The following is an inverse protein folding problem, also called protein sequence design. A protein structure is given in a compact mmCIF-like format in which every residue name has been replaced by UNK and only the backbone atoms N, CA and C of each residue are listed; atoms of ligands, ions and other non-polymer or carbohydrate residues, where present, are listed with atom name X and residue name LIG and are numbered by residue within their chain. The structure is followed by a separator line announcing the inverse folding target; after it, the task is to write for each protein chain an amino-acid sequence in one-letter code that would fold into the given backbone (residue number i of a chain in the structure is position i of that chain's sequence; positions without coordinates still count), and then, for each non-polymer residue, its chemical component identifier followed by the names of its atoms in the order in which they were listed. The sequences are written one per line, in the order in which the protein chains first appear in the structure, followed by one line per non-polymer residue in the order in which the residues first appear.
data_IF_094174799491
#
_entry.id   IF_094174799491
#
_cell.length_a   1.000
_cell.length_b   1.000
_cell.length_c   1.000
_cell.angle_alpha   90.00
_cell.angle_beta   90.00
_cell.angle_gamma   90.00
#
_symmetry.space_group_name_H-M   'P 1'
#
loop_
_entity.id
_entity.type
_entity.pdbx_description
1 polymer ?
#
# COMPACT_ATOMS: atom_id res chain seq x y z
N UNK A 1 19.02 -47.27 2.40
CA UNK A 1 18.40 -46.30 3.60
C UNK A 1 17.67 -45.35 2.02
N UNK A 2 17.15 -44.64 1.87
CA UNK A 2 16.92 -43.85 0.84
C UNK A 2 16.54 -42.60 1.28
N UNK A 3 17.03 -41.42 0.50
CA UNK A 3 16.74 -40.18 0.78
C UNK A 3 15.36 -39.85 0.64
N UNK A 4 15.08 -39.07 1.47
CA UNK A 4 13.71 -38.38 1.76
C UNK A 4 13.41 -37.07 1.91
N UNK A 5 12.32 -36.36 1.20
CA UNK A 5 12.29 -35.20 1.38
C UNK A 5 11.04 -35.09 2.38
N UNK A 6 11.17 -34.93 4.17
CA UNK A 6 10.00 -34.98 4.66
C UNK A 6 9.47 -33.72 4.80
N UNK A 7 9.23 -32.57 4.08
CA UNK A 7 8.36 -31.43 4.43
C UNK A 7 9.51 -30.46 3.93
N UNK A 8 8.35 -29.09 3.29
CA UNK A 8 9.43 -28.02 2.83
C UNK A 8 8.90 -26.59 4.39
N UNK A 9 9.32 -26.43 4.91
CA UNK A 9 8.80 -24.96 5.42
C UNK A 9 9.09 -23.86 4.87
N UNK A 10 7.24 -22.85 5.20
CA UNK A 10 7.88 -21.95 4.24
C UNK A 10 7.85 -21.01 5.19
N UNK A 11 7.70 -19.61 4.53
CA UNK A 11 7.12 -18.27 5.16
C UNK A 11 6.74 -18.06 3.69
N UNK A 12 5.08 -17.11 3.80
CA UNK A 12 4.68 -16.70 2.42
C UNK A 12 4.95 -15.28 2.53
N UNK A 13 4.89 -14.46 1.73
CA UNK A 13 5.13 -12.78 1.17
C UNK A 13 4.46 -11.98 1.98
N UNK A 14 4.76 -11.25 2.91
CA UNK A 14 4.46 -10.58 3.56
C UNK A 14 3.19 -9.41 2.87
N UNK A 15 3.19 -9.13 1.89
CA UNK A 15 2.18 -8.32 0.28
C UNK A 15 2.30 -8.68 -0.45
N UNK A 16 1.36 -8.27 -1.26
CA UNK A 16 0.95 -8.63 -2.71
C UNK A 16 2.23 -7.42 -3.23
N UNK A 17 2.70 -8.62 -4.12
CA UNK A 17 3.58 -8.01 -4.84
C UNK A 17 5.02 -7.80 -4.42
N UNK A 18 5.55 -8.10 -3.08
CA UNK A 18 6.89 -8.27 -2.20
C UNK A 18 7.42 -9.63 -2.52
N UNK A 19 8.29 -9.68 -2.53
CA UNK A 19 9.09 -11.20 -2.63
C UNK A 19 10.28 -11.10 -1.12
N UNK A 20 9.69 -11.48 -0.37
CA UNK A 20 10.47 -11.52 1.00
C UNK A 20 9.99 -13.21 1.57
N UNK A 21 9.31 -14.22 0.68
CA UNK A 21 8.94 -15.57 1.03
C UNK A 21 10.63 -16.43 1.72
N UNK A 22 9.98 -17.21 2.01
CA UNK A 22 11.60 -18.34 2.61
C UNK A 22 10.87 -19.60 1.98
N UNK A 23 11.80 -20.72 1.58
CA UNK A 23 11.45 -22.32 1.98
C UNK A 23 12.43 -22.72 2.23
N UNK A 24 12.60 -24.04 3.09
CA UNK A 24 13.46 -24.23 3.84
C UNK A 24 13.07 -25.79 3.67
N UNK A 25 14.01 -26.74 2.63
CA UNK A 25 13.58 -28.22 2.72
C UNK A 25 14.10 -28.87 3.98
N UNK A 26 13.66 -30.05 4.59
CA UNK A 26 14.12 -30.59 5.68
C UNK A 26 14.00 -32.21 4.99
N UNK A 27 15.30 -32.99 5.37
CA UNK A 27 15.53 -34.41 4.46
C UNK A 27 15.97 -35.32 5.88
N UNK A 28 15.83 -36.87 5.37
CA UNK A 28 16.22 -37.21 6.32
C UNK A 28 17.03 -38.63 5.24
N UNK A 29 18.23 -39.21 5.70
CA UNK A 29 18.36 -40.62 5.65
C UNK A 29 19.34 -40.77 4.30
N UNK A 30 19.92 -39.06 4.01
CA UNK A 30 20.68 -38.52 3.10
C UNK A 30 21.79 -39.36 2.89
N UNK A 31 22.93 -39.78 2.18
CA UNK A 31 24.27 -39.62 1.88
C UNK A 31 24.92 -38.44 1.78
N UNK A 32 25.68 -38.13 2.82
CA UNK A 32 26.60 -36.91 2.23
C UNK A 32 27.41 -37.06 1.59
N UNK A 33 27.64 -35.85 0.59
CA UNK A 33 26.94 -34.76 0.76
C UNK A 33 25.58 -34.34 0.15
N UNK A 34 24.93 -33.43 0.34
CA UNK A 34 23.45 -33.51 0.06
C UNK A 34 23.35 -32.07 -0.75
N UNK A 35 23.04 -31.82 -1.88
CA UNK A 35 22.92 -30.82 -2.59
C UNK A 35 21.56 -30.50 -2.90
N UNK A 36 21.58 -28.87 -3.21
CA UNK A 36 20.33 -28.56 -3.79
C UNK A 36 19.93 -27.73 -5.27
N UNK A 37 18.73 -28.25 -5.97
CA UNK A 37 18.60 -27.10 -6.64
C UNK A 37 17.24 -27.20 -6.89
N UNK A 38 17.04 -25.53 -6.67
CA UNK A 38 15.41 -24.90 -7.08
C UNK A 38 15.09 -24.95 -8.19
N UNK A 39 13.78 -24.38 -8.78
CA UNK A 39 13.86 -24.11 -9.85
C UNK A 39 13.94 -22.73 -9.99
N UNK A 40 14.21 -21.55 -9.51
CA UNK A 40 15.02 -20.12 -8.94
C UNK A 40 16.55 -20.27 -9.22
N UNK A 41 17.05 -21.56 -9.54
CA UNK A 41 18.19 -21.40 -9.94
C UNK A 41 19.25 -21.38 -8.30
N UNK A 42 18.51 -20.96 -6.90
CA UNK A 42 19.20 -21.49 -6.34
C UNK A 42 19.60 -22.56 -5.61
N UNK A 43 20.98 -23.10 -4.74
CA UNK A 43 21.49 -24.26 -4.66
C UNK A 43 21.65 -24.25 -2.71
N UNK A 44 20.86 -23.86 -2.61
CA UNK A 44 21.31 -23.43 -0.93
C UNK A 44 19.62 -24.52 -0.06
N UNK A 45 19.86 -25.17 1.10
CA UNK A 45 18.75 -25.90 1.90
C UNK A 45 17.61 -24.92 1.84
N UNK A 46 17.64 -23.40 1.95
CA UNK A 46 16.85 -22.30 2.46
C UNK A 46 17.29 -21.39 1.52
N UNK A 47 15.99 -20.82 0.89
CA UNK A 47 15.64 -20.11 -0.17
C UNK A 47 15.14 -18.80 0.44
N UNK A 48 15.27 -17.61 -0.39
CA UNK A 48 15.55 -16.31 0.43
C UNK A 48 14.95 -15.59 -0.70
N UNK A 49 13.75 -14.17 -0.39
CA UNK A 49 13.52 -13.28 -1.31
C UNK A 49 12.61 -14.05 -2.48
N UNK A 50 11.49 -15.29 -1.63
CA UNK A 50 10.41 -15.42 -2.74
C UNK A 50 9.36 -14.56 -3.31
N UNK A 51 9.32 -14.44 -4.26
CA UNK A 51 8.01 -14.12 -4.72
C UNK A 51 6.36 -15.03 -4.44
N UNK A 52 5.30 -14.44 -4.62
CA UNK A 52 4.23 -15.53 -4.86
C UNK A 52 4.74 -16.43 -5.78
N UNK A 53 4.28 -17.67 -6.14
CA UNK A 53 4.99 -18.56 -6.73
C UNK A 53 5.29 -20.20 -6.06
N UNK A 54 5.16 -21.09 -7.41
CA UNK A 54 5.52 -22.31 -7.35
C UNK A 54 7.06 -22.44 -7.60
N UNK A 55 7.84 -23.20 -6.05
CA UNK A 55 9.23 -23.79 -6.20
C UNK A 55 9.47 -25.05 -6.01
N UNK A 56 9.75 -25.64 -6.90
CA UNK A 56 10.10 -27.02 -7.05
C UNK A 56 11.82 -27.45 -6.89
N UNK A 57 12.15 -28.19 -6.25
CA UNK A 57 13.80 -28.59 -5.45
C UNK A 57 13.78 -30.28 -6.07
N UNK A 58 15.03 -29.76 -6.39
CA UNK A 58 15.69 -31.44 -6.65
C UNK A 58 16.97 -31.82 -5.76
N UNK A 59 16.71 -32.73 -4.59
CA UNK A 59 17.75 -32.78 -3.49
C UNK A 59 18.24 -34.05 -4.16
N UNK A 60 19.58 -34.17 -4.03
CA UNK A 60 20.28 -35.03 -4.80
C UNK A 60 21.67 -35.29 -3.43
N UNK A 61 21.67 -36.52 -3.21
CA UNK A 61 22.97 -37.23 -2.63
C UNK A 61 24.28 -38.08 -2.82
N UNK A 62 25.35 -37.95 -2.76
CA UNK A 62 26.65 -38.26 -2.81
C UNK A 62 26.91 -39.81 -3.96
N UNK A 63 25.92 -40.68 -3.79
CA UNK A 63 25.37 -41.99 -4.50
C UNK A 63 24.51 -41.64 -5.91
N UNK A 64 24.24 -40.49 -6.32
CA UNK A 64 23.13 -40.09 -7.46
C UNK A 64 21.92 -40.03 -7.39
N UNK A 65 21.56 -40.65 -6.22
CA UNK A 65 19.92 -41.04 -5.88
C UNK A 65 19.09 -39.18 -5.78
N UNK A 66 18.12 -39.10 -5.97
CA UNK A 66 17.44 -38.03 -6.17
C UNK A 66 16.48 -37.87 -5.36
N UNK A 67 15.82 -36.56 -4.60
CA UNK A 67 14.43 -36.66 -4.34
C UNK A 67 13.65 -35.14 -5.05
N UNK A 68 12.48 -35.11 -5.01
CA UNK A 68 11.96 -33.79 -5.65
C UNK A 68 11.04 -33.64 -4.84
N UNK A 69 10.22 -32.46 -4.61
CA UNK A 69 9.59 -31.93 -3.71
C UNK A 69 9.34 -30.68 -4.21
N UNK A 70 7.63 -29.73 -4.11
CA UNK A 70 7.69 -28.54 -4.26
C UNK A 70 6.68 -28.18 -3.40
N UNK A 71 7.03 -26.69 -3.12
CA UNK A 71 6.45 -25.16 -2.33
C UNK A 71 5.48 -24.49 -2.66
N UNK A 72 4.38 -23.64 -2.41
CA UNK A 72 4.03 -22.66 -3.26
C UNK A 72 4.26 -21.62 -2.07
N UNK A 73 4.74 -20.77 -2.34
CA UNK A 73 4.43 -19.63 -1.48
C UNK A 73 3.26 -18.60 -2.33
N UNK A 74 2.55 -18.43 -0.99
CA UNK A 74 1.51 -17.62 -0.90
C UNK A 74 1.89 -15.65 -1.28
N UNK A 75 0.81 -15.22 -1.91
CA UNK A 75 1.12 -13.40 -1.89
C UNK A 75 0.06 -13.42 -0.35
N UNK A 76 0.77 -12.29 0.43
CA UNK A 76 -0.04 -11.71 1.57
C UNK A 76 -1.04 -11.06 1.08
N UNK A 77 -2.18 -10.46 1.96
CA UNK A 77 -2.73 -9.20 1.50
C UNK A 77 -2.55 -8.12 0.98
N UNK A 78 -3.56 -7.47 -0.19
CA UNK A 78 -3.01 -6.23 -0.49
C UNK A 78 -3.58 -5.46 0.73
N UNK A 79 -2.88 -4.30 1.19
CA UNK A 79 -3.17 -3.21 1.93
C UNK A 79 -4.30 -2.23 1.14
N UNK A 80 -5.76 -2.05 2.13
CA UNK A 80 -6.70 -1.29 1.15
C UNK A 80 -7.07 -0.10 2.23
N UNK A 81 -7.51 1.07 1.65
CA UNK A 81 -8.05 2.01 2.18
C UNK A 81 -8.91 2.72 1.44
N UNK A 82 -9.61 3.27 2.50
CA UNK A 82 -10.50 4.92 1.32
C UNK A 82 -10.67 5.70 2.38
N UNK A 83 -10.61 6.92 1.50
CA UNK A 83 -10.50 8.47 1.93
C UNK A 83 -11.84 9.38 2.07
N UNK A 84 -12.58 9.59 3.07
CA UNK A 84 -13.66 10.38 2.79
C UNK A 84 -13.61 11.69 3.35
N UNK A 85 -13.58 12.90 2.47
CA UNK A 85 -13.64 13.99 2.86
C UNK A 85 -14.51 14.08 4.27
N UNK A 86 -14.27 15.15 5.05
CA UNK A 86 -14.92 15.52 6.75
C UNK A 86 -15.26 17.10 6.65
N UNK A 87 -14.62 18.06 5.88
CA UNK A 87 -15.24 19.19 5.70
C UNK A 87 -14.77 19.65 4.20
N UNK A 88 -15.46 20.73 3.52
CA UNK A 88 -15.70 21.05 2.56
C UNK A 88 -15.30 22.49 2.18
N UNK A 89 -14.44 22.98 0.99
CA UNK A 89 -14.25 24.31 0.90
C UNK A 89 -15.47 25.15 0.53
N UNK A 90 -15.82 26.33 1.72
CA UNK A 90 -16.96 27.05 1.98
C UNK A 90 -16.84 28.14 1.02
N UNK A 91 -16.03 29.03 0.52
CA UNK A 91 -16.05 30.31 -0.11
C UNK A 91 -14.42 29.67 -0.72
N UNK A 92 -14.18 30.76 -1.66
CA UNK A 92 -13.55 31.13 -2.58
C UNK A 92 -12.34 31.28 -2.66
N UNK A 93 -10.57 30.67 -2.24
CA UNK A 93 -10.00 30.96 -1.71
C UNK A 93 -9.46 30.96 0.16
N UNK A 94 -10.65 29.80 0.50
CA UNK A 94 -10.47 29.52 2.25
C UNK A 94 -9.63 28.42 2.07
N UNK A 95 -9.24 28.13 3.10
CA UNK A 95 -8.02 26.22 3.54
C UNK A 95 -9.06 25.86 4.45
N UNK A 96 -10.03 25.50 4.39
CA UNK A 96 -11.23 25.03 5.43
C UNK A 96 -11.16 23.26 5.31
N UNK A 97 -11.06 22.31 3.73
CA UNK A 97 -10.93 21.53 3.47
C UNK A 97 -10.04 20.25 4.62
N UNK A 98 -11.10 19.12 4.48
CA UNK A 98 -10.47 18.15 5.16
C UNK A 98 -10.91 16.55 5.34
N UNK A 99 -9.52 15.77 4.88
CA UNK A 99 -9.78 14.30 4.87
C UNK A 99 -9.62 13.86 6.28
N UNK A 100 -10.49 11.88 5.92
CA UNK A 100 -10.14 11.36 6.99
C UNK A 100 -9.62 9.69 5.98
N UNK A 101 -8.50 9.05 6.71
CA UNK A 101 -8.61 7.67 5.95
C UNK A 101 -9.04 6.64 7.05
N UNK A 102 -9.92 6.00 6.34
CA UNK A 102 -10.11 4.78 7.02
C UNK A 102 -9.62 3.32 6.26
N UNK A 103 -8.99 2.99 7.17
CA UNK A 103 -7.92 1.23 6.74
C UNK A 103 -8.73 0.06 7.02
N UNK A 104 -9.29 -0.54 5.89
CA UNK A 104 -10.35 -1.84 5.93
C UNK A 104 -9.15 -3.69 5.88
N UNK A 105 -7.76 -3.13 5.96
CA UNK A 105 -7.43 -4.75 6.11
C UNK A 105 -5.94 -3.35 6.70
N UNK A 106 -4.70 -4.90 6.94
CA UNK A 106 -3.77 -4.46 7.09
C UNK A 106 -3.04 -4.34 8.68
N UNK A 107 -1.78 -4.71 8.50
CA UNK A 107 -1.13 -4.58 10.17
C UNK A 107 -1.05 -3.33 11.20
N UNK A 108 -1.46 -2.93 11.71
CA UNK A 108 -1.47 -1.51 12.55
C UNK A 108 0.08 -2.05 13.73
N UNK A 109 0.78 -0.19 13.52
CA UNK A 109 0.84 0.32 13.36
C UNK A 109 0.56 1.27 11.66
N UNK A 110 -0.10 2.20 10.80
CA UNK A 110 0.44 2.82 9.68
C UNK A 110 0.74 3.85 10.37
N UNK A 111 1.77 4.25 9.41
CA UNK A 111 2.19 5.18 8.90
C UNK A 111 1.44 6.20 7.41
N UNK A 112 1.55 7.25 7.45
CA UNK A 112 1.01 8.14 6.66
C UNK A 112 1.93 9.04 5.77
N UNK A 113 1.87 9.23 4.88
CA UNK A 113 2.56 10.20 3.98
C UNK A 113 1.81 11.02 3.18
N UNK A 114 1.40 12.89 3.22
CA UNK A 114 0.36 13.33 2.62
C UNK A 114 1.37 14.10 1.46
N UNK A 115 0.82 14.09 0.28
CA UNK A 115 1.89 14.96 -0.85
C UNK A 115 0.80 15.56 -1.50
N UNK A 116 1.01 17.08 -1.62
CA UNK A 116 1.72 18.09 -1.33
C UNK A 116 2.06 17.86 0.17
N UNK A 117 3.30 17.72 0.44
CA UNK A 117 3.24 17.99 1.72
C UNK A 117 3.09 19.25 2.91
N UNK A 118 1.77 18.54 3.26
CA UNK A 118 1.08 18.90 4.38
C UNK A 118 1.93 19.20 5.82
N UNK A 119 3.06 18.47 6.21
CA UNK A 119 3.21 18.53 7.36
C UNK A 119 2.47 17.26 8.39
N UNK A 120 1.43 16.74 7.93
CA UNK A 120 0.77 15.73 8.38
C UNK A 120 0.94 14.42 8.06
N UNK A 121 1.08 13.96 9.16
CA UNK A 121 1.79 12.40 9.22
C UNK A 121 0.65 11.58 10.22
N UNK A 122 -0.28 11.79 9.99
CA UNK A 122 -1.73 11.18 10.51
C UNK A 122 -2.87 10.60 9.39
N UNK A 123 -3.96 10.24 9.86
CA UNK A 123 -4.95 9.59 9.06
C UNK A 123 -5.90 10.84 8.64
N UNK A 124 -5.66 11.69 9.50
CA UNK A 124 -6.69 13.06 8.92
C UNK A 124 -5.31 14.26 8.70
N UNK A 125 -6.20 15.04 7.83
CA UNK A 125 -5.62 16.08 7.32
C UNK A 125 -6.75 17.27 7.45
N UNK A 126 -6.33 18.30 7.82
CA UNK A 126 -7.35 19.38 7.63
C UNK A 126 -6.92 20.97 7.37
N UNK A 127 -7.59 22.10 7.04
CA UNK A 127 -7.27 23.82 6.82
C UNK A 127 -6.69 23.36 5.31
N UNK A 128 -7.28 21.97 5.02
CA UNK A 128 -6.64 21.92 3.27
C UNK A 128 -7.12 23.21 1.88
N UNK A 129 -6.44 23.62 1.22
CA UNK A 129 -6.94 24.40 0.30
C UNK A 129 -6.82 23.80 -0.62
N UNK A 130 -7.85 24.45 -2.11
CA UNK A 130 -8.01 24.14 -3.17
C UNK A 130 -7.16 22.68 -3.50
N UNK A 131 -7.21 21.96 -4.32
CA UNK A 131 -6.07 21.39 -4.72
C UNK A 131 -6.25 19.36 -4.79
N UNK A 132 -5.38 19.31 -5.41
CA UNK A 132 -5.55 17.57 -5.09
C UNK A 132 -4.11 17.06 -3.89
N UNK A 133 -4.70 16.20 -3.24
CA UNK A 133 -3.58 15.68 -2.17
C UNK A 133 -3.81 14.44 -2.16
N UNK A 134 -2.65 13.48 -2.10
CA UNK A 134 -2.18 11.83 -2.09
C UNK A 134 -1.77 11.25 -0.81
N UNK A 135 -2.34 10.60 -0.63
CA UNK A 135 -1.33 9.95 0.61
C UNK A 135 -1.17 8.44 0.39
N UNK A 136 0.26 8.70 0.95
CA UNK A 136 0.64 7.05 0.83
C UNK A 136 0.62 6.41 2.24
N UNK A 137 -0.19 5.79 2.58
CA UNK A 137 0.27 4.60 3.36
C UNK A 137 0.98 3.44 3.76
N UNK A 138 1.70 3.04 5.13
CA UNK A 138 2.38 1.74 5.10
C UNK A 138 1.79 1.22 6.61
N UNK A 139 1.51 -0.28 6.39
CA UNK A 139 1.35 -0.88 7.74
C UNK A 139 2.84 -1.31 7.92
N UNK A 140 2.55 -2.27 9.43
CA UNK A 140 3.45 -2.70 10.26
C UNK A 140 4.24 -3.99 9.65
N UNK A 141 3.88 -4.31 8.26
CA UNK A 141 4.61 -5.35 7.43
C UNK A 141 5.37 -4.75 6.24
N UNK A 142 5.47 -3.46 6.14
CA UNK A 142 5.88 -2.58 4.90
C UNK A 142 5.14 -3.08 3.53
N UNK A 143 3.63 -2.99 4.09
CA UNK A 143 2.74 -2.91 2.46
C UNK A 143 2.39 -1.65 2.34
N UNK A 144 2.34 -1.29 1.41
CA UNK A 144 2.16 0.19 1.07
C UNK A 144 1.04 0.29 -0.13
N UNK A 145 -0.09 1.50 0.18
CA UNK A 145 -1.52 1.76 -0.25
C UNK A 145 -1.31 2.96 -0.91
N UNK A 146 -1.71 3.83 -1.81
CA UNK A 146 -1.68 4.79 -1.97
C UNK A 146 -3.34 5.12 -2.80
N UNK A 147 -3.55 6.10 -1.90
CA UNK A 147 -5.27 7.35 -2.11
C UNK A 147 -4.92 8.29 -2.56
N UNK A 148 -6.51 9.40 -3.30
CA UNK A 148 -5.89 10.50 -3.44
C UNK A 148 -7.64 11.54 -2.97
N UNK A 149 -7.53 12.37 -2.78
CA UNK A 149 -8.64 13.63 -2.32
C UNK A 149 -8.22 14.60 -3.15
N UNK A 150 -9.63 15.14 -4.13
CA UNK A 150 -9.60 16.44 -4.38
C UNK A 150 -10.61 17.64 -3.90
N UNK A 151 -10.40 18.36 -3.32
CA UNK A 151 -10.93 19.56 -3.01
C UNK A 151 -10.82 20.53 -3.91
N UNK A 152 -11.88 21.04 -4.31
CA UNK A 152 -12.56 22.19 -4.84
C UNK A 152 -13.47 23.28 -4.20
N UNK A 153 -12.84 24.49 -4.31
CA UNK A 153 -13.62 25.52 -4.14
C UNK A 153 -14.56 26.39 -5.25
N UNK A 154 -16.05 26.92 -4.49
CA UNK A 154 -16.83 27.42 -5.39
C UNK A 154 -16.19 28.42 -5.87
N UNK A 155 -16.93 29.06 -7.17
CA UNK A 155 -16.24 30.22 -7.99
C UNK A 155 -16.13 31.26 -6.97
N UNK A 156 -15.42 32.65 -7.51
CA UNK A 156 -15.58 33.59 -7.13
C UNK A 156 -16.45 34.43 -7.28
N UNK A 157 -16.75 35.31 -6.28
CA UNK A 157 -18.14 36.24 -6.62
C UNK A 157 -17.69 37.24 -7.44
N UNK A 158 -18.45 37.60 -8.26
CA UNK A 158 -18.06 38.53 -9.15
C UNK A 158 -19.15 39.90 -9.16
N UNK A 159 -18.86 40.99 -9.03
CA UNK A 159 -19.95 41.92 -9.13
C UNK A 159 -20.12 42.41 -10.79
N UNK A 160 -20.87 41.46 -11.25
CA UNK A 160 -21.13 41.87 -13.23
C UNK A 160 -21.50 43.51 -13.02
N UNK A 161 -22.74 44.16 -12.15
CA UNK A 161 -23.12 45.15 -12.08
C UNK A 161 -23.51 45.86 -10.92
N UNK A 162 -23.22 47.48 -10.88
CA UNK A 162 -24.04 48.10 -9.46
C UNK A 162 -24.82 49.21 -10.25
N UNK A 163 -26.12 49.27 -9.88
CA UNK A 163 -27.31 49.67 -10.34
C UNK A 163 -27.54 51.15 -9.22
N UNK A 164 -26.57 52.45 -9.59
CA UNK A 164 -27.18 53.24 -8.60
C UNK A 164 -28.83 54.22 -9.26
N UNK A 165 -29.58 53.79 -8.64
CA UNK A 165 -30.89 54.44 -7.95
C UNK A 165 -30.53 56.03 -7.63
N UNK A 166 -30.34 56.81 -8.71
CA UNK A 166 -30.33 58.16 -7.93
C UNK A 166 -32.01 58.38 -7.28
N UNK A 167 -31.92 58.99 -6.38
CA UNK A 167 -32.66 59.76 -5.41
C UNK A 167 -33.27 60.73 -6.59
N UNK A 168 -35.01 60.94 -6.75
CA UNK A 168 -34.91 62.43 -7.28
C UNK A 168 -34.91 63.27 -6.17
N UNK A 169 -34.68 64.26 -6.65
CA UNK A 169 -34.28 65.49 -5.73
C UNK A 169 -36.10 65.66 -5.44
N UNK A 170 -35.87 66.07 -3.84
CA UNK A 170 -37.16 66.12 -3.59
C UNK A 170 -37.66 67.55 -4.02
N UNK A 171 -38.58 67.85 -4.78
CA UNK A 171 -39.06 69.13 -5.23
C UNK A 171 -39.86 69.90 -4.49
N UNK A 172 -39.13 70.63 -3.70
CA UNK A 172 -40.05 71.25 -2.49
C UNK A 172 -41.15 72.55 -3.52
N UNK A 173 -41.89 72.23 -3.29
CA UNK A 173 -42.96 72.54 -4.11
C UNK A 173 -43.41 73.95 -2.82
N UNK A 174 -43.21 75.02 -2.87
CA UNK A 174 -44.32 76.27 -2.49
C UNK A 174 -45.09 75.79 -2.08
#
# INVERSE_FOLDING_TARGET
INLTIDSISKTNASCSGVCNGTATVNTTNGFAPITYLWSNTQTTQTITNLCAGTYSVTVSEANGCTAVDSVVISNGLSLQSTVNVTNTISCHGDCTAGAVVLMTNGLAPYTYNWSPNSGDTGPIISNMCEGTYNVTITDNNGCTTTNSVTFSAPPSLVIDSVQIQNEQPCNASN
#
